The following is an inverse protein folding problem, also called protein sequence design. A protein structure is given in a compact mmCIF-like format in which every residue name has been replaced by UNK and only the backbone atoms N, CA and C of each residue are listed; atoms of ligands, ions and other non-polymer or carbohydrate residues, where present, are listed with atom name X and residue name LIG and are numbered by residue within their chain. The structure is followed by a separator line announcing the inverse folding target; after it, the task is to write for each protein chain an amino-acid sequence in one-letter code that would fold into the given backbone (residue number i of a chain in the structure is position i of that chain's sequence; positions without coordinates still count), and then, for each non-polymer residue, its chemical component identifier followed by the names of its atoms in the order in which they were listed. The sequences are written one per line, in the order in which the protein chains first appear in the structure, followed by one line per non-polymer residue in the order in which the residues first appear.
data_IF_235204185640
#
_entry.id   IF_235204185640
#
_cell.length_a   1.000
_cell.length_b   1.000
_cell.length_c   1.000
_cell.angle_alpha   90.00
_cell.angle_beta   90.00
_cell.angle_gamma   90.00
#
_symmetry.space_group_name_H-M   'P 1'
#
loop_
_entity.id
_entity.type
_entity.pdbx_description
1 polymer ?
#
# COMPACT_ATOMS: atom_id res chain seq x y z
N UNK A 1 1.40 15.42 5.54
CA UNK A 1 0.18 14.86 6.03
C UNK A 1 0.41 14.37 7.35
N UNK A 2 -0.79 14.63 8.28
CA UNK A 2 -0.68 14.14 9.53
C UNK A 2 -1.31 12.64 9.75
N UNK A 3 -0.92 11.28 9.58
CA UNK A 3 -1.55 9.69 9.72
C UNK A 3 -1.34 9.43 11.21
N UNK A 4 -2.71 9.25 11.41
CA UNK A 4 -3.01 8.75 13.02
C UNK A 4 -2.21 7.68 13.32
N UNK A 5 -1.42 7.46 14.62
CA UNK A 5 -0.74 6.27 14.81
C UNK A 5 -1.35 5.02 14.59
N UNK A 6 -2.41 4.37 14.12
CA UNK A 6 -3.02 3.25 14.22
C UNK A 6 -2.67 2.55 12.87
N UNK A 7 -2.56 3.88 11.73
CA UNK A 7 -2.48 3.53 10.36
C UNK A 7 -1.52 3.01 10.51
N UNK A 8 -0.09 3.66 11.13
CA UNK A 8 1.47 3.44 10.86
C UNK A 8 1.76 2.26 10.96
N UNK A 9 2.01 1.39 9.72
CA UNK A 9 2.82 0.12 9.71
C UNK A 9 4.48 0.02 9.86
N UNK A 10 4.78 1.38 9.35
CA UNK A 10 7.00 1.16 9.41
C UNK A 10 6.78 2.66 9.13
N UNK A 11 7.93 2.92 9.76
CA UNK A 11 8.44 4.45 9.40
C UNK A 11 10.23 4.32 9.55
N UNK A 12 10.80 5.06 9.05
CA UNK A 12 11.76 5.32 8.39
C UNK A 12 12.40 6.70 8.66
N UNK A 13 13.68 7.31 8.02
CA UNK A 13 14.66 8.57 8.14
C UNK A 13 13.31 9.15 6.66
N UNK A 14 13.27 8.82 5.98
CA UNK A 14 12.27 9.13 4.57
C UNK A 14 11.13 9.44 4.51
N UNK A 15 10.67 7.54 5.02
CA UNK A 15 9.42 7.33 4.45
C UNK A 15 8.21 7.17 5.30
N UNK A 16 6.90 6.91 5.21
CA UNK A 16 5.52 6.06 5.84
C UNK A 16 5.13 5.71 5.48
N UNK A 17 5.31 4.29 6.00
CA UNK A 17 4.51 3.13 5.06
C UNK A 17 3.19 3.17 6.10
N UNK A 18 1.70 3.37 5.81
CA UNK A 18 0.56 3.18 6.47
C UNK A 18 -0.37 2.67 5.65
N UNK A 19 -1.66 2.38 6.27
CA UNK A 19 -2.57 1.56 5.67
C UNK A 19 -3.34 3.03 4.87
N UNK A 20 -4.08 3.24 3.83
CA UNK A 20 -4.49 4.19 3.18
C UNK A 20 -5.95 4.29 4.07
N UNK A 21 -5.42 6.02 4.56
CA UNK A 21 -7.08 6.15 5.17
C UNK A 21 -8.36 6.55 5.23
N UNK A 22 -8.71 6.03 3.63
CA UNK A 22 -9.98 6.22 2.69
C UNK A 22 -10.30 5.10 2.22
N UNK A 23 -9.32 3.46 2.51
CA UNK A 23 -9.48 2.76 1.88
C UNK A 23 -9.99 1.92 3.29
N UNK A 24 -10.92 0.88 3.34
CA UNK A 24 -11.12 -0.40 3.96
C UNK A 24 -10.79 -1.67 3.47
N UNK A 25 -9.59 -1.26 2.43
CA UNK A 25 -9.47 -2.92 1.23
C UNK A 25 -7.89 -3.44 2.58
N UNK A 26 -7.69 -4.45 3.17
CA UNK A 26 -6.82 -5.02 3.15
C UNK A 26 -5.88 -4.98 2.58
N UNK A 27 -4.55 -4.97 3.44
CA UNK A 27 -3.54 -4.78 2.19
C UNK A 27 -3.04 -3.68 1.39
N UNK A 28 -4.19 -2.21 1.22
CA UNK A 28 -4.20 -1.26 0.41
C UNK A 28 -2.99 -0.29 1.22
N UNK A 29 -1.88 -0.40 1.06
CA UNK A 29 -0.65 0.50 1.67
C UNK A 29 -0.61 1.94 1.30
N UNK A 30 -0.05 2.74 1.41
CA UNK A 30 0.58 4.19 1.25
C UNK A 30 1.70 4.01 1.77
N UNK A 31 2.83 3.98 0.85
CA UNK A 31 4.33 4.64 0.74
C UNK A 31 4.60 6.10 0.64
N UNK A 32 4.09 6.92 1.69
CA UNK A 32 4.40 8.40 1.88
C UNK A 32 6.31 8.32 1.84
N UNK A 33 6.21 9.76 1.56
CA UNK A 33 7.48 10.66 1.97
C UNK A 33 7.25 11.82 3.03
N UNK A 34 8.21 11.75 4.33
CA UNK A 34 8.29 12.46 4.99
C UNK A 34 8.24 14.12 4.73
N UNK A 35 9.36 13.91 3.64
CA UNK A 35 9.58 15.27 3.06
C UNK A 35 8.30 15.76 2.17
N UNK A 36 8.17 16.58 2.10
CA UNK A 36 7.46 17.58 1.24
C UNK A 36 7.34 17.83 0.24
N UNK A 37 7.27 17.65 -0.81
CA UNK A 37 7.77 17.25 -2.03
C UNK A 37 6.47 17.28 -3.15
N UNK A 38 6.55 18.27 -4.29
CA UNK A 38 5.45 17.69 -5.08
C UNK A 38 5.98 16.81 -6.72
N UNK A 39 7.04 16.09 -6.23
CA UNK A 39 7.41 15.41 -7.07
C UNK A 39 8.25 14.47 -6.31
N UNK A 40 8.50 13.65 -7.25
CA UNK A 40 9.21 12.34 -6.99
C UNK A 40 10.57 12.45 -7.45
N UNK A 41 11.13 13.33 -7.87
CA UNK A 41 12.29 13.74 -8.56
C UNK A 41 13.00 14.52 -8.00
N UNK A 42 12.28 14.89 -6.94
CA UNK A 42 12.81 16.31 -6.24
C UNK A 42 13.64 15.50 -4.76
N UNK A 43 13.26 14.22 -4.89
CA UNK A 43 13.65 13.38 -3.49
C UNK A 43 15.51 12.84 -3.64
N UNK A 44 16.03 13.59 -2.35
CA UNK A 44 17.22 12.71 -2.74
C UNK A 44 17.17 11.31 -2.97
N UNK A 45 18.63 11.03 -3.63
CA UNK A 45 19.22 9.38 -4.00
C UNK A 45 18.96 8.49 -3.32
N UNK A 46 18.99 8.90 -1.60
CA UNK A 46 19.05 8.34 -0.88
C UNK A 46 17.77 8.15 -0.38
N UNK A 47 16.62 8.59 -0.24
CA UNK A 47 15.28 8.74 -0.54
C UNK A 47 14.79 7.76 -1.57
N UNK A 48 14.97 7.76 -2.69
CA UNK A 48 14.88 7.11 -3.93
C UNK A 48 14.70 5.74 -3.79
N UNK A 49 15.85 5.42 -3.07
CA UNK A 49 16.49 3.74 -2.95
C UNK A 49 15.72 3.33 -1.88
N UNK A 50 15.78 3.69 -1.38
CA UNK A 50 14.87 3.52 -0.01
C UNK A 50 13.35 3.16 -0.02
N UNK A 51 13.12 4.36 -1.46
CA UNK A 51 11.48 3.84 -2.14
C UNK A 51 11.22 2.64 -2.39
N UNK A 52 12.65 2.15 -3.30
CA UNK A 52 12.09 0.97 -4.26
C UNK A 52 12.41 -0.45 -3.38
N UNK A 53 13.22 -0.43 -2.28
CA UNK A 53 13.54 -0.94 -1.23
C UNK A 53 12.38 -1.37 -0.41
N UNK A 54 11.72 -0.53 0.27
CA UNK A 54 10.18 -0.44 0.68
C UNK A 54 9.20 -1.51 -0.15
N UNK A 55 9.13 -0.67 -1.29
CA UNK A 55 7.90 -1.25 -2.28
C UNK A 55 8.60 -3.13 -2.59
N UNK A 56 9.84 -3.23 -2.72
CA UNK A 56 10.26 -4.66 -2.87
C UNK A 56 10.03 -5.22 -1.79
N UNK A 57 10.24 -5.22 -0.83
CA UNK A 57 10.05 -5.27 0.84
C UNK A 57 8.23 -6.38 0.69
N UNK A 58 7.20 -4.62 0.62
CA UNK A 58 5.87 -4.97 0.80
C UNK A 58 5.81 -6.28 -0.44
N UNK A 59 5.78 -6.16 -1.06
CA UNK A 59 5.61 -6.97 -2.48
C UNK A 59 6.06 -8.61 -1.90
N UNK A 60 7.58 -8.80 -1.38
CA UNK A 60 7.52 -10.28 -0.62
C UNK A 60 6.59 -10.56 -0.22
N UNK A 61 6.25 -10.03 1.08
CA UNK A 61 5.35 -10.08 1.98
C UNK A 61 3.67 -10.30 1.61
N UNK A 62 3.67 -9.64 0.65
CA UNK A 62 1.83 -9.45 0.10
C UNK A 62 1.81 -10.51 -0.78
N UNK A 63 2.68 -9.70 -2.01
CA UNK A 63 2.94 -10.72 -3.53
C UNK A 63 2.71 -11.76 -3.91
N UNK A 64 4.01 -12.32 -2.91
CA UNK A 64 4.87 -13.58 -3.21
C UNK A 64 4.37 -14.49 -2.13
N UNK A 65 3.71 -14.29 -0.97
CA UNK A 65 3.36 -14.93 0.18
C UNK A 65 2.72 -16.02 -0.54
N UNK A 66 3.24 -17.43 -0.19
CA UNK A 66 2.81 -18.69 -0.14
C UNK A 66 1.31 -19.12 0.29
N UNK A 67 0.95 -18.14 1.87
CA UNK A 67 -0.35 -18.09 2.76
C UNK A 67 -0.81 -17.16 2.66
N UNK A 68 -1.05 -16.26 1.32
CA UNK A 68 -1.79 -14.77 1.47
C UNK A 68 -2.61 -14.47 2.74
N UNK A 69 -2.81 -13.42 3.12
CA UNK A 69 -3.26 -12.83 4.89
C UNK A 69 -4.72 -13.25 4.24
N UNK A 70 -5.32 -13.80 5.48
CA UNK A 70 -6.90 -14.03 4.87
C UNK A 70 -7.69 -12.52 4.52
N UNK A 71 -8.15 -12.45 3.20
CA UNK A 71 -9.02 -11.54 2.70
C UNK A 71 -10.06 -11.87 2.95
N UNK A 72 -10.55 -10.50 3.92
CA UNK A 72 -12.25 -10.36 4.17
C UNK A 72 -12.93 -10.22 2.24
N UNK A 73 -13.99 -10.66 1.97
CA UNK A 73 -14.66 -10.50 1.22
C UNK A 73 -15.16 -11.52 -0.49
N UNK A 74 -15.72 -10.94 -0.92
CA UNK A 74 -15.62 -11.93 -2.43
C UNK A 74 -14.03 -12.32 -2.69
N UNK A 75 -14.34 -13.31 -3.36
CA UNK A 75 -12.63 -13.60 -4.13
C UNK A 75 -13.41 -13.07 -5.26
N UNK A 76 -12.15 -12.83 -6.35
CA UNK A 76 -11.93 -11.63 -7.86
C UNK A 76 -13.02 -12.38 -8.67
N UNK A 77 -13.39 -13.87 -8.80
CA UNK A 77 -14.26 -13.98 -9.28
C UNK A 77 -15.99 -14.26 -8.89
N UNK A 78 -16.32 -13.78 -7.76
CA UNK A 78 -17.24 -13.31 -7.08
C UNK A 78 -17.56 -12.28 -7.46
N UNK A 79 -16.57 -10.99 -7.52
CA UNK A 79 -16.66 -9.79 -7.66
C UNK A 79 -16.89 -9.19 -9.50
N UNK A 80 -16.33 -10.59 -10.48
CA UNK A 80 -16.47 -10.17 -11.58
C UNK A 80 -18.22 -10.82 -12.09
N UNK A 81 -18.67 -11.94 -11.01
CA UNK A 81 -19.94 -12.40 -11.40
C UNK A 81 -21.53 -11.36 -11.05
N UNK A 82 -20.32 -10.64 -9.82
CA UNK A 82 -21.64 -9.88 -9.18
C UNK A 82 -21.99 -8.80 -10.35
N UNK A 83 -20.32 -7.78 -10.85
CA UNK A 83 -20.43 -6.75 -11.53
C UNK A 83 -20.90 -7.28 -13.24
N UNK A 84 -20.57 -8.59 -13.77
CA UNK A 84 -21.62 -9.13 -14.51
C UNK A 84 -23.38 -9.10 -14.72
N UNK A 85 -23.66 -9.59 -13.66
CA UNK A 85 -25.01 -9.62 -13.43
C UNK A 85 -25.59 -8.32 -13.19
N UNK A 86 -25.26 -6.87 -12.70
CA UNK A 86 -25.30 -5.88 -12.60
C UNK A 86 -25.69 -4.68 -13.90
N UNK A 87 -25.16 -5.52 -15.05
CA UNK A 87 -25.27 -4.54 -16.09
C UNK A 87 -26.03 -5.30 -16.98
N UNK A 88 -26.69 -6.01 -16.74
CA UNK A 88 -27.87 -7.03 -17.14
C UNK A 88 -29.40 -6.64 -16.85
#
# INVERSE_FOLDING_TARGET
MEVAPQFIVHETAHRILNHHMSSALPGYLMLGSRTHVNSLAELPDGALAELAGLLADVWRELGESPAPPPIQGPSIDQVIDLFRRSFR
#
